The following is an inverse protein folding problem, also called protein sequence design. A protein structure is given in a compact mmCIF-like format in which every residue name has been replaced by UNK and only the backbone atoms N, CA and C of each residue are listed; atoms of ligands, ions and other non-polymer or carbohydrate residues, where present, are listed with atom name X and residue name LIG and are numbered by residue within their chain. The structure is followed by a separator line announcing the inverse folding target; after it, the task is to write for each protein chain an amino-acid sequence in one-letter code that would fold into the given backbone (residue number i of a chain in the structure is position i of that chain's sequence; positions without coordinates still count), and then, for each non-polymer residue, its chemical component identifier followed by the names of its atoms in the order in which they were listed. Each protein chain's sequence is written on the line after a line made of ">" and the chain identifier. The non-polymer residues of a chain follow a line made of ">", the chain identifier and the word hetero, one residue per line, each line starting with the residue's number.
data_IF_709708843237
#
_entry.id   IF_709708843237
#
_cell.length_a   1.000
_cell.length_b   1.000
_cell.length_c   1.000
_cell.angle_alpha   90.00
_cell.angle_beta   90.00
_cell.angle_gamma   90.00
#
_symmetry.space_group_name_H-M   'P 1'
#
loop_
_entity.id
_entity.type
_entity.pdbx_description
1 polymer ?
#
# COMPACT_ATOMS: atom_id res chain seq x y z
N UNK A 1 -10.08 0.77 -0.87
CA UNK A 1 -10.47 0.33 0.39
C UNK A 1 -10.98 -0.79 0.68
N UNK A 2 -10.02 -1.95 0.59
CA UNK A 2 -10.72 -3.32 1.01
C UNK A 2 -10.55 -4.01 2.16
N UNK A 3 -8.93 -3.44 2.57
CA UNK A 3 -9.15 -3.37 4.29
C UNK A 3 -10.25 -2.71 5.11
N UNK A 4 -10.40 -3.51 5.68
CA UNK A 4 -11.72 -3.01 7.08
C UNK A 4 -11.42 -1.83 7.98
N UNK A 5 -9.97 -0.93 7.38
CA UNK A 5 -9.84 0.16 8.43
C UNK A 5 -10.32 1.10 7.46
N UNK A 6 -10.25 2.28 8.40
CA UNK A 6 -10.84 3.93 8.14
C UNK A 6 -8.95 4.39 7.88
N UNK A 7 -9.04 5.36 7.11
CA UNK A 7 -7.62 5.91 6.98
C UNK A 7 -7.00 6.33 8.56
N UNK A 8 -7.68 6.74 9.42
CA UNK A 8 -7.54 6.86 10.64
C UNK A 8 -7.13 5.93 11.56
N UNK A 9 -7.74 4.98 11.20
CA UNK A 9 -7.34 3.49 12.00
C UNK A 9 -6.01 3.40 11.42
N UNK A 10 -5.83 2.99 10.47
CA UNK A 10 -4.52 2.73 9.40
C UNK A 10 -3.52 3.87 9.91
N UNK A 11 -3.49 5.11 10.06
CA UNK A 11 -2.50 5.47 10.00
C UNK A 11 -2.31 5.76 11.72
N UNK A 12 -3.30 5.50 12.68
CA UNK A 12 -2.59 5.04 13.90
C UNK A 12 -2.19 3.55 13.96
N UNK A 13 -2.76 2.66 13.29
CA UNK A 13 -1.61 1.29 13.42
C UNK A 13 -0.32 1.67 12.96
N UNK A 14 0.10 2.63 12.40
CA UNK A 14 1.76 2.86 11.68
C UNK A 14 2.18 3.63 12.36
N UNK A 15 1.48 4.02 13.82
CA UNK A 15 1.87 5.39 14.51
C UNK A 15 2.15 6.74 13.68
N UNK A 16 1.78 7.00 12.90
CA UNK A 16 1.66 8.40 11.89
C UNK A 16 0.44 9.31 12.18
N UNK A 17 -0.09 10.20 11.78
CA UNK A 17 -0.95 11.36 11.66
C UNK A 17 -1.96 10.72 10.15
N UNK A 18 -3.08 10.96 10.57
CA UNK A 18 -4.27 10.54 9.67
C UNK A 18 -3.88 11.01 8.28
N UNK A 19 -2.92 12.34 7.72
CA UNK A 19 -2.95 13.05 6.76
C UNK A 19 -1.49 12.40 6.47
N UNK A 20 -0.46 11.41 6.38
CA UNK A 20 0.18 10.73 5.88
C UNK A 20 -0.56 9.00 5.24
N UNK A 21 -1.61 8.76 5.48
CA UNK A 21 -2.76 7.86 4.81
C UNK A 21 -3.25 8.67 3.44
N UNK A 22 -3.73 9.93 3.76
CA UNK A 22 -4.61 10.64 3.55
C UNK A 22 -3.52 10.98 1.64
N UNK A 23 -2.03 11.49 2.73
CA UNK A 23 -1.19 11.53 1.19
C UNK A 23 -0.24 10.63 0.14
N UNK A 24 -0.75 9.06 0.90
CA UNK A 24 -0.18 8.29 0.27
C UNK A 24 -1.33 7.68 -0.64
N UNK A 25 -2.52 7.72 -0.28
CA UNK A 25 -3.96 7.34 -1.29
C UNK A 25 -4.04 8.37 -2.54
N UNK A 26 -3.39 9.72 -2.51
CA UNK A 26 -3.54 10.89 -3.31
C UNK A 26 -2.17 10.72 -4.37
N UNK A 27 -1.17 9.77 -3.53
CA UNK A 27 -0.15 9.64 -4.39
C UNK A 27 0.96 11.15 -4.57
N UNK A 28 0.65 12.11 -3.49
CA UNK A 28 1.68 12.83 -2.52
C UNK A 28 2.81 12.29 -1.93
N UNK A 29 2.91 11.48 -1.36
CA UNK A 29 3.69 10.94 -0.55
C UNK A 29 4.46 9.25 -1.57
N UNK A 30 5.61 9.51 -1.39
CA UNK A 30 6.85 8.14 -1.92
C UNK A 30 6.49 7.86 -0.46
N UNK A 31 6.61 5.85 -0.60
CA UNK A 31 7.23 5.33 0.07
C UNK A 31 8.43 5.06 -0.19
N UNK A 32 9.18 4.51 0.78
CA UNK A 32 10.75 3.45 0.79
C UNK A 32 9.69 2.37 1.21
N UNK A 33 11.02 1.34 1.20
CA UNK A 33 10.99 -0.27 1.43
C UNK A 33 10.07 -0.77 2.60
N UNK A 34 11.14 0.14 3.75
CA UNK A 34 10.69 -0.10 5.13
C UNK A 34 9.07 0.09 5.57
N UNK A 35 8.77 1.66 4.66
CA UNK A 35 7.58 2.00 5.08
C UNK A 35 6.49 0.85 4.60
N UNK A 36 7.00 0.79 3.31
CA UNK A 36 6.04 -0.03 2.40
C UNK A 36 5.89 -1.74 3.54
N UNK A 37 6.66 -2.01 3.81
CA UNK A 37 6.96 -3.01 4.85
C UNK A 37 5.84 -3.23 5.86
N UNK A 38 6.17 -1.89 6.71
CA UNK A 38 5.19 -1.61 8.15
C UNK A 38 3.37 -1.79 7.61
N UNK A 39 3.18 -0.67 6.32
CA UNK A 39 2.31 -0.79 6.01
C UNK A 39 1.94 -2.25 5.69
N UNK A 40 1.89 -3.09 4.85
CA UNK A 40 1.94 -4.63 4.65
C UNK A 40 1.57 -5.46 6.30
N UNK A 41 2.31 -5.01 7.10
CA UNK A 41 2.23 -5.65 8.77
C UNK A 41 0.71 -5.50 8.99
N UNK A 42 0.43 -3.74 8.87
CA UNK A 42 -0.11 -3.36 9.45
C UNK A 42 -1.74 -3.87 9.00
N UNK A 43 -1.77 -3.97 7.75
CA UNK A 43 -2.84 -4.72 7.00
C UNK A 43 -2.63 -6.61 7.21
N UNK A 44 -1.49 -6.91 8.01
CA UNK A 44 -1.65 -8.62 8.17
C UNK A 44 -1.59 -8.80 6.61
N UNK A 45 -0.71 -8.45 5.29
CA UNK A 45 -0.22 -9.00 4.50
C UNK A 45 1.50 -9.16 4.57
N UNK A 46 2.03 -10.11 3.80
CA UNK A 46 3.71 -10.07 3.70
C UNK A 46 4.08 -9.43 2.36
N UNK A 47 5.28 -8.55 2.77
CA UNK A 47 5.62 -7.70 2.02
C UNK A 47 5.82 -8.14 -0.15
N UNK A 48 6.39 -9.24 0.60
CA UNK A 48 6.79 -10.61 -0.83
C UNK A 48 5.75 -10.81 -1.53
N UNK A 49 4.29 -11.06 -1.04
CA UNK A 49 3.15 -11.03 -1.65
C UNK A 49 2.49 -10.20 -2.27
N UNK A 50 2.20 -9.10 -1.79
CA UNK A 50 2.51 -7.63 -1.96
C UNK A 50 2.64 -7.58 -3.17
N UNK A 51 4.13 -7.10 -3.41
CA UNK A 51 5.18 -7.15 -4.47
C UNK A 51 5.06 -8.12 -5.30
N UNK A 52 5.08 -9.45 -5.48
CA UNK A 52 4.72 -10.45 -6.42
C UNK A 52 3.18 -10.09 -7.16
N UNK A 53 2.16 -9.68 -6.60
CA UNK A 53 0.50 -9.23 -6.75
C UNK A 53 0.98 -7.78 -8.03
N UNK A 54 1.43 -7.07 -7.69
CA UNK A 54 2.25 -5.97 -8.18
C UNK A 54 2.47 -5.96 -9.30
N UNK A 55 3.75 -7.13 -9.63
CA UNK A 55 4.37 -6.81 -11.17
C UNK A 55 3.35 -8.16 -11.71
N UNK A 56 2.58 -8.74 -11.12
CA UNK A 56 1.81 -9.73 -11.60
C UNK A 56 0.83 -8.49 -12.36
N UNK A 57 0.16 -7.64 -11.88
CA UNK A 57 -0.68 -6.81 -12.32
C UNK A 57 -0.50 -5.68 -13.61
N UNK A 58 0.73 -5.37 -13.31
CA UNK A 58 1.80 -4.52 -14.19
C UNK A 58 2.35 -5.72 -15.76
N UNK A 59 2.40 -6.72 -15.48
CA UNK A 59 2.59 -7.85 -16.27
C UNK A 59 1.34 -8.16 -16.98
N UNK A 60 0.18 -7.84 -16.58
CA UNK A 60 -0.75 -8.30 -17.38
C UNK A 60 -1.85 -7.15 -17.86
N UNK A 61 -1.27 -5.92 -17.72
CA UNK A 61 -1.61 -4.20 -17.89
C UNK A 61 -0.93 -4.63 -19.59
N UNK A 62 0.69 -4.96 -19.46
CA UNK A 62 1.11 -4.80 -20.59
C UNK A 62 0.82 -5.89 -21.81
N UNK A 63 0.24 -6.66 -21.78
CA UNK A 63 -0.43 -7.36 -22.62
C UNK A 63 -1.79 -7.21 -23.71
N UNK A 64 -2.71 -6.16 -22.65
CA UNK A 64 -3.81 -5.48 -23.66
C UNK A 64 -3.28 -4.47 -24.51
N UNK A 65 -2.15 -4.01 -24.91
CA UNK A 65 -1.73 -3.17 -26.08
C UNK A 65 -0.89 -3.58 -27.32
N UNK A 66 -0.43 -5.25 -27.36
CA UNK A 66 0.27 -5.46 -28.60
C UNK A 66 -0.24 -6.06 -29.42
#
# INVERSE_FOLDING_TARGET
>A
MEAGLTQSEFAQALERPQSFASDIERGLRRLDLVQLRDICLALNIGLVDFVQRFENELSVSKGAGE
#
